data_IF_436995007399
#
_entry.id   IF_436995007399
#
_cell.length_a   1.000
_cell.length_b   1.000
_cell.length_c   1.000
_cell.angle_alpha   90.00
_cell.angle_beta   90.00
_cell.angle_gamma   90.00
#
_symmetry.space_group_name_H-M   'P 1'
#
loop_
_entity.id
_entity.type
_entity.pdbx_description
1 polymer ?
#
# COMPACT_ATOMS: atom_id res chain seq x y z
N UNK A 1 11.27 -5.53 13.12
CA UNK A 1 12.09 -5.36 11.95
C UNK A 1 10.71 -5.50 10.89
N UNK A 2 10.65 -4.02 10.16
CA UNK A 2 9.28 -4.18 8.82
C UNK A 2 9.22 -5.14 7.86
N UNK A 3 8.18 -5.23 7.59
CA UNK A 3 7.92 -5.80 6.64
C UNK A 3 7.26 -5.18 5.32
N UNK A 4 7.25 -3.99 5.67
CA UNK A 4 6.61 -2.96 4.62
C UNK A 4 7.48 -2.97 3.34
N UNK A 5 8.80 -3.01 3.47
CA UNK A 5 9.70 -2.73 2.57
C UNK A 5 9.96 -4.63 1.67
N UNK A 6 8.91 -5.09 1.57
CA UNK A 6 8.37 -6.60 1.02
C UNK A 6 6.91 -5.84 0.54
N UNK A 7 6.21 -5.61 0.67
CA UNK A 7 4.87 -5.44 0.21
C UNK A 7 5.31 -4.49 -1.21
N UNK A 8 4.15 -4.65 -2.19
CA UNK A 8 4.12 -4.17 -3.63
C UNK A 8 2.91 -3.83 -3.55
N UNK A 9 2.52 -2.24 -4.76
CA UNK A 9 1.63 -1.78 -4.84
C UNK A 9 0.50 -2.67 -5.83
N UNK A 10 -0.48 -3.30 -6.18
CA UNK A 10 -1.01 -3.66 -7.62
C UNK A 10 -3.00 -3.17 -6.90
N UNK A 11 -3.48 -2.65 -8.51
CA UNK A 11 -4.27 -2.12 -8.48
C UNK A 11 -5.68 -3.24 -8.96
N UNK A 12 -5.16 -4.84 -9.42
CA UNK A 12 -5.96 -5.68 -10.08
C UNK A 12 -6.79 -4.87 -11.47
N UNK A 13 -6.14 -4.27 -12.15
CA UNK A 13 -6.28 -3.57 -13.47
C UNK A 13 -6.72 -4.95 -14.36
N UNK A 14 -8.38 -5.20 -15.22
CA UNK A 14 -8.79 -3.87 -15.49
C UNK A 14 -10.10 -3.62 -14.34
N UNK A 15 -10.41 -4.47 -13.57
CA UNK A 15 -11.41 -4.79 -12.70
C UNK A 15 -11.40 -3.39 -11.28
N UNK A 16 -10.05 -3.02 -11.02
CA UNK A 16 -10.62 -1.79 -10.19
C UNK A 16 -9.33 -0.99 -10.90
N UNK A 17 -9.17 0.88 -10.78
CA UNK A 17 -8.50 1.43 -10.79
C UNK A 17 -7.23 1.70 -10.13
N UNK A 18 -6.04 2.18 -10.42
CA UNK A 18 -4.92 2.66 -9.47
C UNK A 18 -5.69 3.83 -8.47
N UNK A 19 -6.39 4.88 -8.77
CA UNK A 19 -6.31 5.86 -8.06
C UNK A 19 -7.63 5.43 -6.77
N UNK A 20 -8.43 4.67 -6.85
CA UNK A 20 -9.49 3.81 -6.14
C UNK A 20 -8.88 3.46 -4.98
N UNK A 21 -7.73 1.96 -5.32
CA UNK A 21 -6.59 1.46 -4.64
C UNK A 21 -6.03 2.37 -3.70
N UNK A 22 -5.49 3.32 -4.13
CA UNK A 22 -4.55 4.36 -3.76
C UNK A 22 -5.22 4.83 -2.50
N UNK A 23 -6.30 5.53 -3.35
CA UNK A 23 -7.47 6.09 -1.73
C UNK A 23 -8.08 4.89 -1.30
N UNK A 24 -7.81 3.85 -0.83
CA UNK A 24 -8.02 2.75 -0.15
C UNK A 24 -7.33 2.43 0.16
N UNK A 25 -6.32 1.89 -0.01
CA UNK A 25 -4.61 1.78 0.85
C UNK A 25 -4.73 3.02 1.56
N UNK A 26 -4.70 4.19 1.20
CA UNK A 26 -4.70 5.48 2.31
C UNK A 26 -5.64 5.46 3.65
N UNK A 27 -7.04 4.79 3.11
CA UNK A 27 -7.79 5.08 4.12
C UNK A 27 -8.05 3.19 5.35
N UNK A 28 -7.12 2.66 5.07
CA UNK A 28 -6.93 1.33 5.94
C UNK A 28 -7.17 1.38 7.19
N UNK A 29 -6.75 2.59 7.98
CA UNK A 29 -6.33 3.03 9.23
C UNK A 29 -7.72 3.31 9.84
N UNK A 30 -8.74 3.27 8.87
CA UNK A 30 -10.20 3.59 9.21
C UNK A 30 -10.42 2.10 9.76
N UNK A 31 -10.18 0.88 9.78
CA UNK A 31 -10.17 -0.11 10.34
C UNK A 31 -9.43 -0.99 11.53
N UNK A 32 -8.57 0.13 11.87
CA UNK A 32 -8.03 -0.09 13.31
C UNK A 32 -9.21 1.02 14.39
N UNK A 33 -10.16 1.94 13.76
CA UNK A 33 -10.90 2.17 14.58
C UNK A 33 -11.88 1.94 15.54
N UNK A 34 -11.44 1.52 16.81
CA UNK A 34 -12.68 1.08 17.52
C UNK A 34 -12.24 -0.43 17.46
N UNK A 35 -11.16 -0.82 17.02
CA UNK A 35 -10.89 -2.29 17.49
C UNK A 35 -9.20 -2.03 18.26
N UNK A 36 -8.40 -3.19 18.80
CA UNK A 36 -6.99 -3.29 19.33
C UNK A 36 -5.95 -3.31 18.17
N UNK A 37 -6.30 -2.78 16.92
CA UNK A 37 -5.23 -2.96 16.11
C UNK A 37 -4.59 -1.76 15.88
N UNK A 38 -3.25 -2.29 15.66
CA UNK A 38 -2.26 -0.57 15.46
C UNK A 38 -2.39 -0.36 14.15
N UNK A 39 -1.92 1.36 14.15
CA UNK A 39 -2.42 1.78 13.21
C UNK A 39 -1.15 1.72 12.38
N UNK A 40 -0.99 1.92 11.31
CA UNK A 40 -0.17 1.81 9.77
C UNK A 40 0.05 3.21 9.66
N UNK A 41 1.51 3.70 9.57
CA UNK A 41 1.94 5.46 9.35
C UNK A 41 2.29 5.39 7.91
N UNK A 42 1.83 6.39 7.79
CA UNK A 42 1.18 7.16 6.69
C UNK A 42 2.34 7.49 5.21
N UNK A 43 3.91 7.29 5.80
CA UNK A 43 4.77 7.51 5.15
C UNK A 43 5.57 5.69 5.10
N UNK A 44 4.96 4.47 5.67
CA UNK A 44 4.90 3.51 5.41
C UNK A 44 4.14 2.57 4.23
N UNK A 45 2.77 3.50 4.12
CA UNK A 45 1.99 3.24 2.81
C UNK A 45 2.24 3.72 1.86
N UNK A 46 2.62 5.06 2.03
CA UNK A 46 3.03 5.93 0.85
C UNK A 46 4.33 5.30 0.33
N UNK A 47 5.42 4.66 0.68
CA UNK A 47 6.15 3.41 0.66
C UNK A 47 6.02 2.35 -0.22
N UNK A 48 4.96 1.94 -0.11
CA UNK A 48 3.99 0.50 -0.78
C UNK A 48 3.73 1.25 -2.33
N UNK A 49 3.13 2.56 -2.21
CA UNK A 49 2.29 3.00 -3.23
C UNK A 49 3.61 3.45 -4.67
N UNK A 50 4.79 4.61 -3.94
CA UNK A 50 5.00 5.09 -4.69
C UNK A 50 6.84 4.30 -5.16
N UNK A 51 6.63 2.88 -4.67
CA UNK A 51 7.76 2.12 -4.76
C UNK A 51 8.49 1.99 -6.16
N UNK A 52 9.37 1.74 -6.51
CA UNK A 52 9.90 1.57 -7.87
C UNK A 52 9.82 0.08 -8.26
N UNK A 53 8.97 -0.72 -8.36
CA UNK A 53 8.69 -1.30 -8.45
C UNK A 53 8.76 -2.50 -9.60
N UNK A 54 9.51 -1.44 -10.53
CA UNK A 54 10.55 -2.04 -12.15
C UNK A 54 11.57 -2.39 -12.01
N UNK A 55 12.25 -1.52 -11.04
CA UNK A 55 13.75 -2.18 -10.53
C UNK A 55 13.87 -3.00 -9.69
N UNK A 56 13.00 -3.27 -8.67
CA UNK A 56 12.98 -4.35 -7.63
C UNK A 56 12.35 -5.96 -8.87
N UNK A 57 11.62 -5.73 -9.93
CA UNK A 57 11.38 -6.82 -10.42
C UNK A 57 12.07 -6.79 -11.65
N UNK A 58 13.33 -6.48 -12.10
CA UNK A 58 14.08 -6.26 -12.90
C UNK A 58 13.91 -6.05 -14.07
N UNK A 59 12.98 -5.36 -14.17
CA UNK A 59 12.02 -4.70 -15.06
C UNK A 59 12.73 -3.51 -15.57
N UNK A 60 13.54 -2.84 -15.27
CA UNK A 60 14.16 -1.62 -15.28
C UNK A 60 15.28 -1.47 -16.69
#
# INVERSE_FOLDING_TARGET
HGVTDKLLFGSDFPYTSASECIEALYSINQIAQGTNLPVVPREALRGIVERDTLALLGLA
#
